data_IF_951550352076
#
_entry.id   IF_951550352076
#
_cell.length_a   1.000
_cell.length_b   1.000
_cell.length_c   1.000
_cell.angle_alpha   90.00
_cell.angle_beta   90.00
_cell.angle_gamma   90.00
#
_symmetry.space_group_name_H-M   'P 1'
#
loop_
_entity.id
_entity.type
_entity.pdbx_description
1 polymer ?
#
# COMPACT_ATOMS: atom_id res chain seq x y z
N UNK A 1 -7.27 29.17 40.05
CA UNK A 1 -5.83 27.82 40.28
C UNK A 1 -7.07 26.96 39.48
N UNK A 2 -5.71 26.75 38.37
CA UNK A 2 -5.86 25.30 37.47
C UNK A 2 -5.59 24.24 37.91
N UNK A 3 -6.55 23.69 38.10
CA UNK A 3 -5.71 22.26 38.63
C UNK A 3 -5.27 21.14 37.23
N UNK A 4 -4.35 21.22 37.57
CA UNK A 4 -2.89 20.21 36.88
C UNK A 4 -3.97 18.69 36.75
N UNK A 5 -4.39 18.37 35.73
CA UNK A 5 -5.05 17.53 35.07
C UNK A 5 -4.00 16.29 34.53
N UNK A 6 -4.16 15.11 34.94
CA UNK A 6 -3.31 14.00 34.65
C UNK A 6 -2.40 13.95 33.33
N UNK A 7 -3.32 14.44 32.18
CA UNK A 7 -3.49 14.43 31.29
C UNK A 7 -2.22 15.80 30.52
N UNK A 8 -2.49 16.95 31.61
CA UNK A 8 -1.30 17.69 30.84
C UNK A 8 -0.10 17.82 31.21
N UNK A 9 0.64 17.24 31.95
CA UNK A 9 2.37 16.67 31.67
C UNK A 9 2.36 16.29 30.43
N UNK A 10 1.58 15.37 29.48
CA UNK A 10 1.85 15.61 27.76
C UNK A 10 1.51 16.81 26.71
N UNK A 11 1.38 18.14 27.32
CA UNK A 11 1.19 19.10 26.55
C UNK A 11 1.43 20.48 27.18
N UNK A 12 2.82 20.54 26.30
CA UNK A 12 2.60 22.36 26.27
C UNK A 12 1.25 23.00 26.59
N UNK A 13 1.27 24.01 28.00
CA UNK A 13 0.65 24.59 28.20
C UNK A 13 -1.03 24.28 28.13
N UNK A 14 -1.51 22.85 28.24
CA UNK A 14 -2.77 22.63 28.76
C UNK A 14 -3.93 23.12 27.17
N UNK A 15 -3.44 23.68 26.38
CA UNK A 15 -3.83 24.09 25.53
C UNK A 15 -4.62 23.13 24.51
N UNK A 16 -5.61 23.54 23.40
CA UNK A 16 -5.87 22.49 22.78
C UNK A 16 -5.26 22.12 21.83
N UNK A 17 -4.75 20.83 21.43
CA UNK A 17 -3.38 20.42 20.61
C UNK A 17 -3.86 20.73 18.99
N UNK A 18 -3.17 21.58 19.04
CA UNK A 18 -3.31 22.75 17.79
C UNK A 18 -2.09 21.68 16.71
N UNK A 19 -2.08 20.92 15.47
CA UNK A 19 -1.54 20.54 14.46
C UNK A 19 -1.26 21.32 14.04
N UNK A 20 -0.40 21.82 13.85
CA UNK A 20 0.19 23.10 12.30
C UNK A 20 -0.50 22.28 11.19
N UNK A 21 0.17 23.33 10.38
CA UNK A 21 -0.39 23.07 8.69
C UNK A 21 0.58 21.54 8.62
N UNK A 22 -0.24 20.35 8.00
CA UNK A 22 0.50 19.02 8.10
C UNK A 22 0.84 19.03 6.63
N UNK A 23 2.02 19.75 6.15
CA UNK A 23 2.27 19.33 4.66
C UNK A 23 3.02 18.53 4.52
N UNK A 24 3.10 17.06 4.88
CA UNK A 24 3.66 15.88 4.42
C UNK A 24 3.20 15.61 3.10
N UNK A 25 3.94 15.90 1.71
CA UNK A 25 3.52 15.29 0.84
C UNK A 25 3.51 13.80 0.63
N UNK A 26 2.55 13.53 -0.06
CA UNK A 26 2.79 11.59 -0.27
C UNK A 26 3.84 11.52 -1.06
N UNK A 27 4.87 11.04 -0.44
CA UNK A 27 6.38 10.35 -0.88
C UNK A 27 6.33 9.42 -2.21
N UNK A 28 5.06 8.57 -2.18
CA UNK A 28 4.58 7.28 -2.68
C UNK A 28 3.54 7.26 -2.95
N UNK A 29 3.16 6.72 -4.22
CA UNK A 29 1.66 6.55 -4.84
C UNK A 29 0.88 5.28 -3.82
N UNK A 30 0.43 6.14 -2.78
CA UNK A 30 -0.03 4.84 -2.05
C UNK A 30 -0.73 3.55 -3.04
N UNK A 31 -1.25 3.40 -3.98
CA UNK A 31 -2.58 2.76 -4.93
C UNK A 31 -1.23 1.54 -4.89
N UNK A 32 0.07 1.54 -5.86
CA UNK A 32 1.34 1.15 -5.44
C UNK A 32 1.59 0.06 -4.64
N UNK A 33 1.84 0.94 -3.15
CA UNK A 33 2.17 0.98 -2.11
C UNK A 33 0.99 -0.13 -1.48
N UNK A 34 -0.26 -0.14 -1.68
CA UNK A 34 -1.14 -1.09 -1.56
C UNK A 34 -1.21 -2.40 -2.07
N UNK A 35 -0.84 -2.13 -3.43
CA UNK A 35 -0.91 -3.60 -4.27
C UNK A 35 0.36 -4.00 -3.87
N UNK A 36 1.72 -3.88 -3.57
CA UNK A 36 3.00 -3.92 -3.16
C UNK A 36 2.56 -5.11 -1.74
N UNK A 37 2.07 -4.22 -0.74
CA UNK A 37 1.62 -4.93 0.62
C UNK A 37 0.82 -6.04 0.51
N UNK A 38 -0.16 -6.46 -0.73
CA UNK A 38 -0.68 -7.55 -1.10
C UNK A 38 -0.02 -8.48 -1.03
N UNK A 39 1.60 -8.37 -1.77
CA UNK A 39 2.22 -9.33 -1.58
C UNK A 39 3.44 -9.78 -0.88
N UNK A 40 3.43 -8.88 -0.09
CA UNK A 40 4.61 -8.43 0.82
C UNK A 40 4.13 -8.98 2.56
N UNK A 41 2.93 -8.80 2.82
CA UNK A 41 1.92 -9.21 3.54
C UNK A 41 2.24 -11.07 3.66
N UNK A 42 1.67 -11.33 2.88
CA UNK A 42 1.64 -13.45 2.87
C UNK A 42 2.74 -13.75 2.36
N UNK A 43 4.03 -12.69 1.98
CA UNK A 43 5.30 -13.53 1.46
C UNK A 43 6.03 -13.57 2.95
N UNK A 44 5.80 -12.47 4.00
CA UNK A 44 6.34 -12.08 4.95
C UNK A 44 5.81 -13.64 6.26
N UNK A 45 4.36 -13.81 6.00
CA UNK A 45 3.90 -14.52 6.53
C UNK A 45 4.11 -16.09 6.47
N UNK A 46 4.23 -16.40 4.97
CA UNK A 46 5.20 -17.61 5.01
C UNK A 46 6.53 -18.04 5.11
N UNK A 47 7.49 -16.93 5.21
CA UNK A 47 8.70 -17.03 6.09
C UNK A 47 8.65 -17.31 7.21
N UNK A 48 7.67 -16.41 8.37
CA UNK A 48 7.20 -16.98 9.76
C UNK A 48 6.93 -18.51 9.89
N UNK A 49 6.16 -19.16 8.63
CA UNK A 49 5.65 -20.31 8.73
C UNK A 49 6.89 -21.81 8.74
N UNK A 50 7.56 -20.91 7.62
CA UNK A 50 8.54 -22.10 7.11
C UNK A 50 9.83 -22.60 8.41
N UNK A 51 9.92 -22.55 9.36
CA UNK A 51 10.90 -23.21 9.93
C UNK A 51 9.75 -24.11 10.88
N UNK A 52 8.51 -24.13 10.80
CA UNK A 52 7.73 -25.16 11.25
C UNK A 52 6.96 -26.09 10.51
N UNK A 53 7.38 -25.80 9.01
CA UNK A 53 7.53 -27.24 8.06
C UNK A 53 8.49 -27.99 8.32
N UNK A 54 8.28 -29.27 9.09
CA UNK A 54 9.37 -30.01 8.82
C UNK A 54 9.40 -31.60 7.50
N UNK A 55 8.89 -31.61 6.46
CA UNK A 55 8.65 -32.20 5.88
C UNK A 55 8.33 -31.01 4.50
N UNK A 56 8.82 -31.57 3.48
CA UNK A 56 8.45 -30.81 2.06
C UNK A 56 8.63 -29.39 1.91
N UNK A 57 9.77 -29.00 2.35
CA UNK A 57 9.91 -27.50 2.61
C UNK A 57 10.07 -26.58 1.18
N UNK A 58 10.76 -27.37 0.78
CA UNK A 58 11.34 -26.46 -0.50
C UNK A 58 9.78 -26.86 -1.76
N UNK A 59 9.31 -27.85 -1.45
CA UNK A 59 8.27 -28.19 -2.60
C UNK A 59 6.90 -26.72 -2.37
N UNK A 60 7.01 -26.89 -0.53
CA UNK A 60 5.72 -25.55 -0.60
C UNK A 60 6.53 -24.23 -1.10
N UNK A 61 7.79 -24.15 -0.81
CA UNK A 61 8.49 -23.00 -1.09
C UNK A 61 8.50 -22.49 -2.46
N UNK A 62 8.32 -23.38 -3.17
CA UNK A 62 8.62 -23.40 -5.04
C UNK A 62 7.07 -23.11 -5.26
N UNK A 63 5.97 -23.87 -4.91
CA UNK A 63 4.84 -23.74 -5.03
C UNK A 63 4.16 -21.78 -4.47
N UNK A 64 4.72 -21.55 -3.80
CA UNK A 64 4.57 -20.17 -3.34
C UNK A 64 5.43 -19.15 -3.86
N UNK A 65 6.14 -19.48 -4.00
CA UNK A 65 7.11 -18.39 -5.08
C UNK A 65 6.47 -18.60 -6.74
N UNK A 66 5.89 -19.14 -7.04
CA UNK A 66 5.45 -19.66 -8.69
C UNK A 66 3.78 -18.83 -8.08
N UNK A 67 3.19 -19.03 -6.86
CA UNK A 67 2.12 -18.48 -7.19
C UNK A 67 1.77 -16.74 -7.07
N UNK A 68 3.39 -16.84 -5.65
CA UNK A 68 3.18 -15.40 -5.88
C UNK A 68 3.87 -14.46 -7.26
N UNK A 69 4.44 -15.12 -7.84
CA UNK A 69 5.26 -14.44 -9.19
C UNK A 69 3.95 -14.41 -10.25
N UNK A 70 3.20 -15.51 -11.03
CA UNK A 70 1.74 -15.32 -11.39
C UNK A 70 1.18 -13.97 -10.33
N UNK A 71 0.85 -14.25 -9.68
CA UNK A 71 0.08 -12.98 -9.44
C UNK A 71 0.64 -11.29 -9.29
N UNK A 72 1.87 -11.25 -9.33
CA UNK A 72 2.47 -10.05 -10.24
C UNK A 72 2.67 -9.53 -11.09
N UNK A 73 2.62 -10.73 -11.87
CA UNK A 73 2.60 -10.67 -13.70
C UNK A 73 1.07 -10.08 -13.81
N UNK A 74 -0.10 -11.01 -13.11
CA UNK A 74 -1.20 -10.66 -13.88
C UNK A 74 -1.43 -8.72 -13.07
N UNK A 75 -1.39 -8.70 -12.20
CA UNK A 75 -1.42 -7.13 -11.48
C UNK A 75 -0.74 -6.10 -12.90
N UNK A 76 0.83 -6.25 -12.82
CA UNK A 76 1.73 -5.50 -13.64
C UNK A 76 1.15 -5.38 -15.07
N UNK A 77 0.00 -6.17 -15.55
CA UNK A 77 -0.55 -6.28 -17.24
C UNK A 77 -1.77 -5.58 -16.89
N UNK A 78 -2.62 -6.10 -15.23
CA UNK A 78 -3.97 -5.14 -15.38
C UNK A 78 -3.33 -3.74 -15.15
N UNK A 79 -1.91 -2.94 -14.51
CA UNK A 79 -2.01 -1.50 -14.56
C UNK A 79 -1.17 -0.90 -15.71
N UNK A 80 -1.07 -1.58 -17.00
CA UNK A 80 -0.55 -1.35 -18.07
C UNK A 80 -1.90 -1.16 -18.76
N UNK A 81 -2.79 -2.21 -19.16
CA UNK A 81 -3.64 -2.42 -19.62
C UNK A 81 -4.37 -0.91 -19.46
N UNK A 82 -4.71 -0.42 -17.73
CA UNK A 82 -5.75 0.24 -17.41
C UNK A 82 -4.88 1.80 -17.97
N UNK A 83 -3.67 1.83 -17.36
CA UNK A 83 -2.76 3.08 -18.25
C UNK A 83 -3.57 3.71 -19.52
N UNK A 84 -3.03 2.64 -20.31
CA UNK A 84 -3.50 2.13 -22.18
C UNK A 84 -4.52 2.56 -22.47
N UNK A 85 -5.31 2.76 -21.69
CA UNK A 85 -7.07 2.63 -21.54
C UNK A 85 -7.56 3.87 -21.34
N UNK A 86 -6.84 4.23 -20.12
CA UNK A 86 -7.06 5.76 -19.42
C UNK A 86 -6.42 6.82 -20.57
N UNK A 87 -5.33 6.91 -20.89
CA UNK A 87 -4.73 7.51 -22.11
C UNK A 87 -5.65 7.70 -23.26
N UNK A 88 -6.42 6.21 -23.77
CA UNK A 88 -6.86 6.36 -24.72
C UNK A 88 -8.27 6.79 -24.87
N UNK A 89 -9.15 6.54 -23.81
CA UNK A 89 -10.22 7.51 -23.17
C UNK A 89 -9.54 9.38 -23.58
N UNK A 90 -9.15 9.30 -22.84
CA UNK A 90 -8.51 11.15 -22.71
C UNK A 90 -8.03 11.52 -24.19
N UNK A 91 -7.75 10.62 -24.72
CA UNK A 91 -7.42 11.04 -25.73
C UNK A 91 -8.47 11.18 -26.92
N UNK A 92 -9.44 10.34 -26.80
CA UNK A 92 -10.57 10.20 -27.48
C UNK A 92 -11.56 11.34 -26.99
N UNK A 93 -11.66 11.65 -25.85
CA UNK A 93 -12.38 12.77 -25.34
C UNK A 93 -11.94 14.09 -25.73
N UNK A 94 -10.60 14.28 -25.81
CA UNK A 94 -10.21 15.49 -26.04
C UNK A 94 -9.78 16.07 -28.01
N UNK A 95 -10.12 15.02 -28.53
CA UNK A 95 -10.65 15.01 -29.85
C UNK A 95 -12.50 15.32 -30.04
N UNK A 96 -13.24 14.69 -29.24
CA UNK A 96 -14.76 15.13 -29.24
C UNK A 96 -14.80 16.82 -29.64
N UNK A 97 -15.34 17.11 -30.79
CA UNK A 97 -16.05 18.03 -31.50
C UNK A 97 -16.55 18.74 -29.72
N UNK A 98 -16.28 19.90 -29.50
CA UNK A 98 -17.03 20.44 -28.46
C UNK A 98 -17.75 21.14 -29.75
N UNK A 99 -19.53 21.00 -29.85
CA UNK A 99 -20.44 21.88 -30.32
C UNK A 99 -20.35 23.12 -29.97
#
# INVERSE_FOLDING_TARGET
MHRIGWFDAFRENGDPTWFGENRTPVVFDLQIFALASIFIIPFIAFLIILPGVRYYRIASTIAFMLSVTVGAIILSIVEKNMIHQFCFINFKLIKLPKH
#
